data_IF_144352272296
#
_entry.id   IF_144352272296
#
_cell.length_a   1.000
_cell.length_b   1.000
_cell.length_c   1.000
_cell.angle_alpha   90.00
_cell.angle_beta   90.00
_cell.angle_gamma   90.00
#
_symmetry.space_group_name_H-M   'P 1'
#
loop_
_entity.id
_entity.type
_entity.pdbx_description
1 polymer ?
#
# COMPACT_ATOMS: atom_id res chain seq x y z
N UNK A 1 -4.13 26.80 7.24
CA UNK A 1 -3.83 26.05 7.86
C UNK A 1 -3.29 24.79 6.79
N UNK A 2 -1.68 24.97 6.39
CA UNK A 2 -1.15 24.21 5.95
C UNK A 2 -0.99 22.72 6.67
N UNK A 3 -1.90 22.23 6.42
CA UNK A 3 -1.92 20.61 6.34
C UNK A 3 -0.96 19.59 5.24
N UNK A 4 0.35 19.12 5.54
CA UNK A 4 0.84 18.98 4.53
C UNK A 4 0.79 17.14 4.73
N UNK A 5 0.66 16.58 4.33
CA UNK A 5 0.32 14.77 4.24
C UNK A 5 1.00 14.04 3.46
N UNK A 6 1.64 12.96 3.67
CA UNK A 6 2.76 12.37 2.82
C UNK A 6 2.19 10.92 3.36
N UNK A 7 1.77 10.27 2.66
CA UNK A 7 1.47 8.86 2.69
C UNK A 7 2.70 7.93 2.03
N UNK A 8 3.62 7.56 3.06
CA UNK A 8 4.43 6.97 3.39
C UNK A 8 4.00 5.21 2.48
N UNK A 9 5.18 4.66 1.72
CA UNK A 9 4.86 3.44 1.34
C UNK A 9 6.74 2.88 1.71
N UNK A 10 7.14 2.08 2.74
CA UNK A 10 8.27 1.02 3.09
C UNK A 10 9.86 2.27 3.11
N UNK A 11 9.42 2.92 2.65
CA UNK A 11 10.53 4.08 2.50
C UNK A 11 10.98 5.19 3.07
N UNK A 12 12.19 5.99 3.23
CA UNK A 12 11.78 7.09 4.05
C UNK A 12 11.59 8.03 2.98
N UNK A 13 10.63 9.09 3.37
CA UNK A 13 9.78 10.28 2.31
C UNK A 13 10.17 11.54 2.84
N UNK A 14 11.11 12.34 1.73
CA UNK A 14 11.10 14.22 2.03
C UNK A 14 10.16 14.45 2.29
N UNK A 15 9.34 15.95 2.96
CA UNK A 15 8.26 16.49 3.57
C UNK A 15 8.53 17.93 3.41
N UNK A 16 8.27 18.67 2.96
CA UNK A 16 8.72 19.95 3.48
C UNK A 16 7.92 20.81 4.45
N UNK A 17 8.08 21.46 5.38
CA UNK A 17 7.97 22.31 6.53
C UNK A 17 7.82 23.61 6.05
N UNK A 18 7.04 24.57 5.71
CA UNK A 18 6.65 25.77 5.61
C UNK A 18 7.60 27.16 6.86
N UNK A 19 6.97 26.38 8.04
CA UNK A 19 7.54 27.17 9.34
C UNK A 19 7.77 26.02 9.83
N UNK A 20 8.81 26.49 10.67
CA UNK A 20 9.16 25.77 12.36
C UNK A 20 8.39 26.38 13.66
N UNK A 21 8.47 25.27 13.85
CA UNK A 21 7.39 25.18 15.20
C UNK A 21 6.68 23.76 15.82
N UNK A 22 6.21 23.71 16.66
CA UNK A 22 5.35 22.38 17.07
C UNK A 22 4.48 22.08 15.99
N UNK A 23 4.86 20.57 16.01
CA UNK A 23 3.41 19.93 14.72
C UNK A 23 3.00 18.21 15.75
N UNK A 24 1.94 18.31 15.33
CA UNK A 24 1.19 16.97 15.94
C UNK A 24 1.18 15.77 14.70
N UNK A 25 2.03 14.37 15.11
CA UNK A 25 1.83 13.66 13.99
C UNK A 25 0.63 12.66 14.67
N UNK A 26 0.10 12.36 13.47
CA UNK A 26 -1.44 10.92 14.01
C UNK A 26 -0.87 10.15 12.59
N UNK A 27 -0.64 8.75 13.28
CA UNK A 27 -0.06 7.65 12.69
C UNK A 27 -1.04 6.17 12.48
N UNK A 28 -1.85 6.04 11.60
CA UNK A 28 -2.70 5.09 11.63
C UNK A 28 -2.00 3.59 11.06
N UNK A 29 -1.80 2.85 12.04
CA UNK A 29 -1.20 1.18 11.67
C UNK A 29 -2.25 0.55 11.74
N UNK A 30 -1.90 -0.90 11.41
CA UNK A 30 -2.91 -1.85 11.05
C UNK A 30 -2.28 -2.87 12.07
N UNK A 31 -3.00 -3.47 13.11
CA UNK A 31 -2.62 -4.59 14.17
C UNK A 31 -3.64 -5.60 12.93
N UNK A 32 -2.49 -6.36 12.49
CA UNK A 32 -3.19 -7.78 11.56
C UNK A 32 -3.35 -8.49 12.14
N UNK A 33 -2.82 -8.81 13.28
CA UNK A 33 -3.16 -10.05 14.11
C UNK A 33 -3.31 -9.68 15.37
N UNK A 34 -4.15 -9.28 15.82
CA UNK A 34 -4.83 -8.73 17.36
C UNK A 34 -4.39 -9.55 18.68
N UNK A 35 -3.94 -9.83 19.32
CA UNK A 35 -3.20 -10.18 20.58
C UNK A 35 -1.75 -10.91 20.26
N UNK A 36 -1.03 -10.81 19.34
CA UNK A 36 0.23 -11.19 18.83
C UNK A 36 1.36 -9.69 18.44
N UNK A 37 0.65 -9.05 17.88
CA UNK A 37 1.03 -7.31 17.36
C UNK A 37 1.93 -7.93 16.56
N UNK A 38 2.05 -8.53 15.67
CA UNK A 38 3.19 -8.72 14.49
C UNK A 38 3.25 -7.09 13.83
N UNK A 39 4.24 -6.61 13.85
CA UNK A 39 4.57 -5.58 12.83
C UNK A 39 4.40 -3.83 13.64
N UNK A 40 4.71 -3.92 14.96
CA UNK A 40 5.13 -3.12 15.77
C UNK A 40 6.23 -1.64 15.26
N UNK A 41 5.82 -0.84 15.12
CA UNK A 41 6.65 0.36 14.05
C UNK A 41 6.42 1.59 15.16
N UNK A 42 7.82 2.13 14.52
CA UNK A 42 8.13 3.32 15.12
C UNK A 42 8.37 4.36 13.88
N UNK A 43 8.10 5.84 14.32
CA UNK A 43 8.33 6.45 12.81
C UNK A 43 9.52 7.86 13.40
N UNK A 44 10.45 7.98 12.41
CA UNK A 44 11.63 8.42 12.62
C UNK A 44 11.66 9.99 11.91
N UNK A 45 12.08 10.93 12.51
CA UNK A 45 12.10 12.14 11.89
C UNK A 45 13.63 12.75 11.93
N UNK A 46 14.14 12.79 10.77
CA UNK A 46 15.08 13.66 10.53
C UNK A 46 16.17 12.64 11.22
N UNK A 47 16.12 11.21 11.35
CA UNK A 47 17.00 10.20 11.65
C UNK A 47 16.69 9.96 13.24
N UNK A 48 15.85 10.73 13.55
CA UNK A 48 15.64 10.35 15.33
C UNK A 48 14.35 10.11 15.26
N UNK A 49 14.33 8.68 15.95
CA UNK A 49 13.23 8.19 16.48
C UNK A 49 12.07 8.61 17.52
N UNK A 50 11.04 8.81 17.39
CA UNK A 50 9.86 8.68 18.36
C UNK A 50 9.70 7.85 19.02
N UNK A 51 9.83 7.96 20.60
CA UNK A 51 9.61 6.96 21.69
C UNK A 51 8.12 6.10 21.72
N UNK A 52 7.12 6.79 20.75
CA UNK A 52 6.01 5.83 20.70
C UNK A 52 6.16 5.34 19.71
N UNK A 53 5.54 3.71 20.31
CA UNK A 53 5.46 2.43 19.63
C UNK A 53 4.51 2.61 18.91
N UNK A 54 4.13 1.98 17.72
CA UNK A 54 2.57 2.23 17.58
C UNK A 54 2.36 0.43 17.21
N UNK A 55 0.94 0.13 17.33
CA UNK A 55 -0.24 -1.02 16.59
C UNK A 55 0.02 -1.90 17.91
N UNK A 56 0.12 -1.41 19.09
CA UNK A 56 0.11 -2.25 20.52
C UNK A 56 -0.88 -2.15 20.88
N UNK A 57 -2.15 -1.70 20.25
CA UNK A 57 -3.16 -1.32 21.25
C UNK A 57 -4.49 -2.42 20.58
N UNK A 58 -4.52 -3.20 19.64
CA UNK A 58 -5.59 -4.34 19.38
C UNK A 58 -6.66 -3.47 18.73
N UNK A 59 -6.72 -2.38 18.10
CA UNK A 59 -7.48 -2.06 17.25
C UNK A 59 -7.09 -1.80 15.90
N UNK A 60 -8.48 -2.23 15.54
CA UNK A 60 -7.91 -1.92 13.97
C UNK A 60 -8.39 -0.50 13.11
N UNK A 61 -7.07 -0.03 13.10
CA UNK A 61 -6.91 1.11 11.73
C UNK A 61 -7.27 2.31 12.54
N UNK A 62 -6.77 2.36 13.87
CA UNK A 62 -7.31 3.92 14.71
C UNK A 62 -5.80 4.74 14.59
N UNK A 63 -6.34 6.04 14.81
CA UNK A 63 -5.68 7.32 14.59
C UNK A 63 -4.82 7.41 16.22
N UNK A 64 -3.29 7.14 15.88
CA UNK A 64 -2.24 6.94 17.06
C UNK A 64 -1.43 8.56 16.98
N UNK A 65 -0.61 8.73 18.21
CA UNK A 65 -0.60 9.86 18.87
C UNK A 65 0.78 9.67 19.75
N UNK A 66 1.96 10.34 18.98
CA UNK A 66 2.79 10.33 19.51
C UNK A 66 3.32 11.36 20.73
N UNK A 67 2.76 12.16 20.88
CA UNK A 67 2.77 13.44 21.31
C UNK A 67 3.62 14.77 19.80
N UNK A 68 3.69 15.96 20.95
CA UNK A 68 3.90 16.94 20.04
C UNK A 68 5.55 17.10 19.46
N UNK A 69 5.90 17.16 18.42
CA UNK A 69 7.63 16.94 17.28
C UNK A 69 7.49 18.63 17.10
N UNK A 70 9.01 19.24 17.76
CA UNK A 70 9.43 20.54 17.46
C UNK A 70 10.53 20.02 15.79
N UNK A 71 9.48 20.70 14.95
CA UNK A 71 10.15 20.52 13.34
C UNK A 71 10.84 22.14 12.71
N UNK A 72 11.85 21.70 12.33
CA UNK A 72 12.54 22.86 11.50
C UNK A 72 11.61 23.56 10.97
N UNK A 73 11.88 24.72 9.94
CA UNK A 73 11.56 24.71 8.53
C UNK A 73 12.18 24.26 7.50
N UNK A 74 11.48 23.56 6.59
CA UNK A 74 12.70 23.03 5.35
C UNK A 74 12.39 22.08 5.18
N UNK A 75 12.83 21.05 4.08
CA UNK A 75 13.34 19.64 4.05
C UNK A 75 13.41 18.70 5.52
N UNK A 76 12.55 18.01 6.10
CA UNK A 76 12.42 16.61 6.99
C UNK A 76 12.40 15.58 6.46
N UNK A 77 13.09 14.40 6.76
CA UNK A 77 13.09 12.68 6.39
C UNK A 77 12.09 12.20 7.20
N UNK A 78 11.05 11.53 7.10
CA UNK A 78 10.27 11.05 8.07
C UNK A 78 10.68 9.33 7.10
N UNK A 79 10.74 8.49 8.09
CA UNK A 79 10.48 6.64 7.90
C UNK A 79 9.95 5.71 8.61
N UNK A 80 9.50 4.77 8.89
CA UNK A 80 8.77 3.90 8.71
C UNK A 80 9.45 2.87 9.99
N UNK A 81 9.64 2.45 10.62
CA UNK A 81 11.09 1.66 11.28
C UNK A 81 10.21 0.29 11.90
N UNK A 82 9.96 -0.78 11.27
CA UNK A 82 9.56 -1.84 11.75
C UNK A 82 10.18 -2.86 12.13
N UNK A 83 10.03 -2.59 13.89
CA UNK A 83 10.49 -2.93 15.25
C UNK A 83 10.35 -4.77 15.21
N UNK A 84 9.59 -5.02 14.73
CA UNK A 84 9.61 -7.03 14.44
C UNK A 84 9.95 -7.67 13.65
N UNK A 85 10.41 -6.30 12.23
CA UNK A 85 10.37 -7.59 10.92
C UNK A 85 9.06 -8.44 10.15
N UNK A 86 8.29 -7.82 10.68
CA UNK A 86 6.82 -8.60 10.72
C UNK A 86 6.16 -7.66 8.95
N UNK A 87 6.74 -7.03 8.33
CA UNK A 87 5.84 -5.82 7.73
C UNK A 87 5.08 -4.95 8.10
N UNK A 88 5.32 -4.36 9.14
CA UNK A 88 4.43 -3.25 9.97
C UNK A 88 3.72 -2.63 8.79
N UNK A 89 2.33 -2.35 9.15
CA UNK A 89 1.38 -1.88 8.75
C UNK A 89 0.63 -0.72 8.97
N UNK A 90 1.41 0.25 8.04
CA UNK A 90 0.68 1.76 8.36
C UNK A 90 0.26 2.46 6.53
N UNK A 91 -0.74 3.18 7.05
CA UNK A 91 -1.67 3.20 5.45
C UNK A 91 -1.66 4.97 5.63
N UNK A 92 -1.53 6.05 6.80
CA UNK A 92 -0.90 7.29 6.59
C UNK A 92 -0.06 7.79 7.66
N UNK A 93 0.78 8.59 7.29
CA UNK A 93 0.74 9.50 8.77
C UNK A 93 0.42 11.37 8.38
N UNK A 94 -0.36 11.74 9.79
CA UNK A 94 -0.39 12.99 9.19
C UNK A 94 0.22 14.22 10.07
N UNK A 95 0.32 14.97 9.85
CA UNK A 95 1.53 15.95 10.43
C UNK A 95 0.77 17.66 10.24
N UNK A 96 0.53 18.17 11.69
CA UNK A 96 -0.32 19.22 11.72
C UNK A 96 0.19 19.90 12.43
N UNK A 97 -0.50 21.17 12.70
CA UNK A 97 -0.18 22.36 13.83
C UNK A 97 -1.03 21.95 15.19
N UNK A 98 -2.28 21.39 14.45
CA UNK A 98 -3.33 21.05 15.74
C UNK A 98 -3.77 19.81 15.79
N UNK A 99 -4.11 19.46 16.51
CA UNK A 99 -4.09 17.87 17.61
C UNK A 99 -5.47 17.94 17.35
N UNK A 100 -5.46 17.42 15.87
CA UNK A 100 -6.80 17.01 15.84
C UNK A 100 -6.79 15.90 14.93
N UNK A 101 -7.64 14.50 15.18
CA UNK A 101 -7.17 13.54 13.71
C UNK A 101 -8.08 13.97 12.67
N UNK A 102 -7.63 13.37 11.04
CA UNK A 102 -7.67 13.69 10.06
C UNK A 102 -9.82 12.14 10.52
N UNK A 103 -10.87 12.85 9.71
CA UNK A 103 -11.85 12.19 9.87
C UNK A 103 -11.88 10.84 9.89
N UNK A 104 -12.38 9.26 10.79
CA UNK A 104 -12.30 8.16 10.82
C UNK A 104 -13.10 8.00 9.38
N UNK A 105 -13.82 8.23 8.95
CA UNK A 105 -15.56 7.99 8.64
C UNK A 105 -14.88 7.68 7.36
N UNK A 106 -14.96 6.06 6.33
CA UNK A 106 -15.69 6.05 4.99
C UNK A 106 -16.67 6.53 4.21
N UNK A 107 -16.71 7.78 4.15
CA UNK A 107 -17.53 8.50 3.28
C UNK A 107 -16.96 8.70 2.47
N UNK A 108 -18.14 9.72 1.06
CA UNK A 108 -17.74 10.41 0.03
C UNK A 108 -16.99 11.86 0.20
N UNK A 109 -17.17 12.41 1.88
CA UNK A 109 -15.93 13.34 1.85
C UNK A 109 -14.81 12.81 2.28
N UNK A 110 -14.63 12.26 2.98
CA UNK A 110 -13.38 11.34 3.36
C UNK A 110 -12.75 10.80 2.40
N UNK A 111 -13.11 10.38 1.05
CA UNK A 111 -12.72 9.50 -0.18
C UNK A 111 -12.23 10.68 -0.85
N UNK A 112 -13.21 11.87 -1.27
CA UNK A 112 -12.96 13.09 -1.94
C UNK A 112 -12.03 13.84 -1.46
N UNK A 113 -11.05 14.19 0.34
CA UNK A 113 -10.33 14.36 0.88
C UNK A 113 -9.28 13.71 0.68
N UNK A 114 -9.57 12.65 0.79
CA UNK A 114 -7.67 11.83 0.86
C UNK A 114 -7.50 11.52 -0.95
N UNK A 115 -8.52 11.67 -2.44
CA UNK A 115 -7.65 11.96 -3.35
C UNK A 115 -7.83 13.50 -3.65
N UNK A 116 -7.51 14.37 -3.28
CA UNK A 116 -7.39 15.91 -3.42
C UNK A 116 -5.82 15.46 -2.78
N UNK A 117 -5.87 14.98 -1.65
CA UNK A 117 -4.40 15.13 -0.84
C UNK A 117 -3.60 14.17 -1.82
N UNK A 118 -3.89 13.00 -2.45
CA UNK A 118 -2.61 12.70 -3.48
C UNK A 118 -3.09 13.21 -4.95
N UNK A 119 -3.22 14.27 -5.03
CA UNK A 119 -3.35 14.50 -6.48
C UNK A 119 -4.28 13.45 -7.35
N UNK A 120 -5.01 13.13 -6.86
CA UNK A 120 -5.97 12.56 -7.49
C UNK A 120 -7.50 12.93 -7.69
N UNK A 121 -7.77 12.98 -9.32
CA UNK A 121 -9.12 13.16 -9.91
C UNK A 121 -10.34 13.15 -8.99
N UNK A 122 -11.22 13.63 -8.23
CA UNK A 122 -12.48 13.17 -7.56
C UNK A 122 -13.15 12.10 -8.23
N UNK A 123 -13.20 12.22 -9.92
CA UNK A 123 -13.66 11.06 -10.39
C UNK A 123 -12.18 10.40 -11.39
N UNK A 124 -12.50 9.07 -11.07
CA UNK A 124 -11.68 8.31 -12.21
C UNK A 124 -11.74 8.43 -13.61
N UNK A 125 -10.94 8.32 -14.67
CA UNK A 125 -10.88 8.62 -15.79
C UNK A 125 -11.60 7.26 -16.25
N UNK A 126 -12.09 6.98 -17.64
CA UNK A 126 -12.52 6.03 -18.18
C UNK A 126 -11.07 5.22 -18.27
N UNK A 127 -10.96 3.99 -18.60
CA UNK A 127 -9.89 3.69 -19.56
C UNK A 127 -10.13 2.59 -20.23
N UNK A 128 -11.42 2.78 -20.57
CA UNK A 128 -12.31 1.85 -21.75
C UNK A 128 -12.89 0.67 -21.13
N UNK A 129 -13.75 -0.21 -22.15
CA UNK A 129 -14.64 -0.94 -21.78
C UNK A 129 -13.95 -2.51 -22.20
N UNK A 130 -14.47 -3.07 -21.07
CA UNK A 130 -13.29 -4.68 -21.10
C UNK A 130 -14.83 -6.00 -20.74
N UNK A 131 -14.79 -6.78 -21.19
CA UNK A 131 -15.84 -7.84 -20.97
C UNK A 131 -15.44 -8.59 -19.92
N UNK A 132 -14.21 -8.61 -19.20
CA UNK A 132 -13.94 -9.01 -18.03
C UNK A 132 -12.92 -8.11 -17.30
N UNK A 133 -12.64 -7.81 -16.16
CA UNK A 133 -11.96 -7.27 -15.33
C UNK A 133 -11.43 -8.27 -14.18
N UNK A 134 -10.67 -7.83 -13.67
CA UNK A 134 -9.82 -8.79 -12.80
C UNK A 134 -8.99 -7.77 -11.86
N UNK A 135 -9.11 -7.49 -10.88
CA UNK A 135 -8.61 -6.55 -9.52
C UNK A 135 -8.04 -7.41 -8.56
N UNK A 136 -7.02 -7.23 -8.89
CA UNK A 136 -5.69 -7.83 -8.16
C UNK A 136 -4.65 -8.91 -8.57
N UNK A 137 -3.33 -8.12 -8.75
CA UNK A 137 -2.57 -9.47 -9.69
C UNK A 137 -2.03 -10.41 -9.03
N UNK A 138 -2.46 -10.67 -7.60
CA UNK A 138 -2.00 -11.84 -6.83
C UNK A 138 -2.26 -13.43 -7.56
N UNK A 139 -1.58 -14.35 -6.98
CA UNK A 139 -1.92 -16.03 -7.71
C UNK A 139 -2.59 -15.93 -8.67
N UNK A 140 -4.41 -15.78 -7.49
CA UNK A 140 -5.48 -16.42 -8.24
C UNK A 140 -5.96 -15.38 -9.10
N UNK A 141 -5.81 -13.87 -9.21
CA UNK A 141 -6.21 -12.85 -10.35
C UNK A 141 -5.21 -12.74 -11.09
N UNK A 142 -4.05 -13.62 -11.25
CA UNK A 142 -3.30 -14.16 -12.82
C UNK A 142 -3.63 -14.89 -13.00
N UNK A 143 -4.48 -16.36 -12.61
CA UNK A 143 -4.81 -17.25 -12.91
C UNK A 143 -6.35 -17.26 -13.62
N UNK A 144 -6.63 -15.97 -13.04
CA UNK A 144 -8.36 -15.74 -13.63
C UNK A 144 -8.15 -14.81 -15.17
N UNK A 145 -7.39 -14.06 -15.13
CA UNK A 145 -6.82 -13.37 -16.31
C UNK A 145 -6.51 -14.20 -17.48
N UNK A 146 -5.81 -15.45 -17.01
CA UNK A 146 -5.28 -15.90 -18.18
C UNK A 146 -6.40 -17.57 -18.43
N UNK A 147 -7.20 -17.42 -17.56
CA UNK A 147 -8.40 -18.19 -17.82
C UNK A 147 -9.08 -17.65 -18.38
N UNK A 148 -9.60 -16.34 -17.92
CA UNK A 148 -10.47 -15.29 -18.79
C UNK A 148 -10.29 -14.87 -20.43
N UNK A 149 -8.68 -14.90 -20.38
CA UNK A 149 -8.73 -14.41 -22.20
C UNK A 149 -8.61 -15.84 -22.64
N UNK A 150 -8.94 -16.84 -22.53
CA UNK A 150 -9.65 -18.42 -23.51
C UNK A 150 -10.99 -17.97 -24.08
N UNK A 151 -11.61 -16.78 -23.36
CA UNK A 151 -13.12 -17.07 -23.22
C UNK A 151 -13.83 -15.76 -23.92
N UNK A 152 -12.96 -15.15 -23.68
CA UNK A 152 -13.51 -13.16 -23.51
C UNK A 152 -12.98 -12.48 -24.38
N UNK A 153 -13.37 -11.48 -25.47
CA UNK A 153 -12.71 -10.51 -26.65
C UNK A 153 -11.77 -9.90 -25.64
N UNK A 154 -12.08 -9.20 -24.30
CA UNK A 154 -10.96 -7.88 -23.90
C UNK A 154 -10.83 -8.04 -22.54
N UNK A 155 -9.84 -8.42 -21.91
CA UNK A 155 -9.28 -8.60 -20.52
C UNK A 155 -8.61 -7.59 -19.54
N UNK A 156 -9.17 -6.96 -18.40
CA UNK A 156 -8.69 -5.72 -17.83
C UNK A 156 -7.74 -6.44 -16.78
N UNK A 157 -6.47 -6.47 -16.37
CA UNK A 157 -5.84 -7.04 -14.75
C UNK A 157 -5.32 -4.98 -14.19
N UNK A 158 -6.03 -4.92 -13.12
CA UNK A 158 -6.03 -3.50 -12.27
C UNK A 158 -4.98 -4.28 -11.38
N UNK A 159 -3.89 -3.40 -10.93
CA UNK A 159 -3.25 -3.97 -9.76
C UNK A 159 -2.34 -2.97 -9.61
N UNK A 160 -2.16 -2.68 -8.19
CA UNK A 160 -1.65 -1.82 -7.95
C UNK A 160 -0.25 -1.70 -6.72
N UNK A 161 0.58 -2.64 -7.57
CA UNK A 161 2.04 -2.83 -7.32
C UNK A 161 2.54 -3.30 -8.96
N UNK A 162 4.79 -3.27 -8.14
CA UNK A 162 5.22 -3.31 -9.55
C UNK A 162 5.17 -4.73 -9.52
N UNK A 163 4.72 -5.76 -8.70
CA UNK A 163 5.07 -7.45 -8.72
C UNK A 163 3.59 -8.26 -8.80
N UNK A 164 3.31 -9.15 -9.75
CA UNK A 164 2.24 -10.05 -9.83
C UNK A 164 2.84 -11.37 -8.59
N UNK A 165 1.76 -11.36 -8.15
CA UNK A 165 2.03 -12.68 -7.40
C UNK A 165 1.58 -12.29 -6.09
N UNK A 166 1.13 -11.54 -5.75
CA UNK A 166 1.06 -10.76 -4.32
C UNK A 166 1.76 -11.74 -3.19
N UNK A 167 2.02 -12.50 -2.01
CA UNK A 167 2.67 -13.43 -1.46
C UNK A 167 3.44 -14.45 -1.82
N UNK A 168 3.15 -14.39 -3.25
CA UNK A 168 3.84 -15.29 -4.55
C UNK A 168 4.86 -14.26 -5.14
N UNK A 169 5.06 -13.07 -4.82
CA UNK A 169 5.69 -12.06 -6.08
C UNK A 169 7.16 -11.87 -5.64
N UNK A 170 8.01 -11.71 -6.28
CA UNK A 170 9.54 -11.49 -6.04
C UNK A 170 10.25 -11.11 -4.78
N UNK A 171 9.29 -9.91 -4.38
CA UNK A 171 9.68 -9.70 -2.99
C UNK A 171 9.29 -10.32 -1.56
N UNK A 172 7.99 -11.21 -1.90
CA UNK A 172 8.05 -11.79 -0.38
C UNK A 172 8.36 -13.32 -0.88
N UNK A 173 8.10 -14.17 -2.23
CA UNK A 173 8.55 -15.44 -2.15
C UNK A 173 8.30 -17.00 -1.65
N UNK A 174 6.55 -16.58 -1.34
CA UNK A 174 6.06 -17.77 -0.72
C UNK A 174 5.18 -18.53 -1.94
N UNK A 175 5.96 -19.63 -1.77
CA UNK A 175 5.37 -20.54 -3.24
C UNK A 175 3.32 -20.91 -2.63
N UNK A 176 2.93 -20.88 -3.47
CA UNK A 176 1.10 -22.08 -3.21
C UNK A 176 1.70 -22.74 -2.43
N UNK A 177 0.91 -23.42 -1.60
CA UNK A 177 1.41 -24.74 -0.98
C UNK A 177 -0.52 -25.29 -1.06
N UNK A 178 -0.53 -26.73 -0.87
CA UNK A 178 -1.48 -27.50 -1.24
C UNK A 178 -2.27 -28.12 -2.49
N UNK A 179 -3.46 -27.98 -2.88
CA UNK A 179 -3.89 -28.41 -4.21
C UNK A 179 -3.56 -27.73 -4.80
N UNK A 180 -2.47 -27.68 -5.96
CA UNK A 180 -2.50 -26.60 -7.13
C UNK A 180 -2.65 -27.44 -8.73
N UNK A 181 -4.06 -26.46 -9.21
CA UNK A 181 -4.21 -26.66 -10.44
C UNK A 181 -3.09 -25.94 -11.37
N UNK A 182 -3.43 -26.82 -12.80
CA UNK A 182 -2.17 -26.37 -13.70
C UNK A 182 -2.38 -25.14 -13.83
N UNK A 183 -3.03 -24.39 -13.95
CA UNK A 183 -2.86 -22.58 -13.96
C UNK A 183 -2.29 -22.36 -13.18
N UNK A 184 -2.48 -22.39 -12.11
CA UNK A 184 -1.73 -21.74 -10.67
C UNK A 184 -0.25 -22.39 -10.88
N UNK A 185 -0.17 -23.85 -11.34
CA UNK A 185 1.48 -24.22 -11.09
C UNK A 185 2.13 -23.76 -12.60
N UNK A 186 1.35 -23.35 -13.88
CA UNK A 186 2.16 -22.60 -14.72
C UNK A 186 2.38 -21.28 -14.50
N UNK A 187 1.80 -20.42 -13.56
CA UNK A 187 2.37 -18.94 -13.69
C UNK A 187 2.86 -18.80 -12.18
N UNK A 188 2.69 -20.08 -11.18
CA UNK A 188 3.83 -20.12 -10.03
C UNK A 188 5.25 -20.31 -10.18
N UNK A 189 5.29 -20.77 -11.39
CA UNK A 189 6.74 -21.29 -11.99
C UNK A 189 7.60 -19.95 -11.62
N UNK A 190 8.81 -20.42 -11.60
CA UNK A 190 9.89 -18.95 -11.43
C UNK A 190 10.73 -19.06 -12.09
N UNK A 191 11.34 -17.82 -12.51
CA UNK A 191 11.88 -17.50 -13.67
C UNK A 191 13.62 -17.53 -12.91
N UNK A 192 14.74 -17.11 -13.39
CA UNK A 192 15.76 -17.39 -13.22
C UNK A 192 16.31 -16.25 -12.33
N UNK A 193 15.26 -15.42 -12.70
CA UNK A 193 15.63 -13.83 -11.59
C UNK A 193 14.49 -14.40 -10.20
N UNK A 194 13.97 -15.42 -10.06
CA UNK A 194 13.04 -15.56 -9.24
C UNK A 194 11.83 -14.93 -9.02
N UNK A 195 11.69 -14.46 -10.39
CA UNK A 195 9.84 -13.25 -10.70
C UNK A 195 9.07 -14.95 -10.94
N UNK A 196 8.34 -14.35 -10.89
CA UNK A 196 7.05 -15.58 -11.44
C UNK A 196 6.70 -15.68 -12.61
N UNK A 197 6.63 -16.64 -13.47
CA UNK A 197 6.10 -16.72 -15.03
C UNK A 197 5.01 -15.69 -15.38
N UNK A 198 4.08 -15.69 -14.33
CA UNK A 198 3.24 -14.94 -14.33
C UNK A 198 2.78 -13.93 -15.53
N UNK A 199 4.29 -13.11 -15.13
CA UNK A 199 4.00 -11.86 -16.45
C UNK A 199 3.94 -11.84 -17.33
N UNK A 200 5.22 -12.82 -18.36
CA UNK A 200 5.35 -13.15 -19.78
C UNK A 200 4.03 -13.80 -20.27
N UNK A 201 3.35 -14.71 -19.39
CA UNK A 201 2.68 -15.57 -19.99
C UNK A 201 0.99 -14.15 -20.07
N UNK A 202 1.02 -13.23 -19.15
CA UNK A 202 -0.29 -12.65 -19.32
C UNK A 202 -0.39 -11.54 -20.45
N UNK A 203 1.62 -10.81 -20.73
CA UNK A 203 2.10 -10.26 -22.11
C UNK A 203 1.18 -10.86 -22.83
N UNK A 204 1.69 -12.30 -23.16
CA UNK A 204 1.68 -12.81 -24.19
C UNK A 204 0.17 -13.09 -24.88
N UNK A 205 -0.38 -12.74 -23.83
CA UNK A 205 -2.06 -12.75 -24.66
C UNK A 205 -2.45 -11.68 -25.10
N UNK A 206 -2.87 -11.39 -26.10
CA UNK A 206 -3.30 -10.36 -27.21
C UNK A 206 -4.53 -9.34 -27.01
N UNK A 207 -5.45 -9.80 -26.25
CA UNK A 207 -6.62 -9.73 -25.41
C UNK A 207 -6.46 -8.86 -24.08
N UNK A 208 -5.25 -9.04 -23.69
CA UNK A 208 -5.21 -8.70 -21.72
C UNK A 208 -4.51 -7.24 -22.11
N UNK A 209 -5.07 -6.60 -21.42
CA UNK A 209 -4.60 -4.82 -20.84
C UNK A 209 -4.32 -5.28 -19.08
N UNK A 210 -2.84 -4.77 -19.11
CA UNK A 210 -2.70 -4.38 -17.77
C UNK A 210 -2.61 -3.50 -17.25
N UNK A 211 -3.13 -2.62 -16.14
CA UNK A 211 -2.98 -1.50 -15.60
C UNK A 211 -2.49 -1.50 -14.16
N UNK A 212 -1.00 -1.59 -14.54
CA UNK A 212 -0.07 -1.27 -13.35
C UNK A 212 -0.12 -0.05 -12.60
N UNK A 213 0.40 0.31 -11.07
CA UNK A 213 0.48 0.91 -10.54
C UNK A 213 0.70 2.60 -11.27
#
# INVERSE_FOLDING_TARGET
MSTHITILTDDSTGISISLGGMYYFCVRPKDWVPGHHPGILQVEVNGGTLDTEFDDNNKDRFWEFPGPVSLPAGQITLALHDLTGSYGRCDAIFCSRDKAPPPLRTDGVARSRRRQLLGLPDTPGSVGIFDFAVLGGGILGAAAVLTAAQSSPSVALIHNRPYLGGNASLEIGLSPRGIIGLVVEKISKRTFTGGLKAPQLLEAEPNVTIFPE
#
